data_IF_062013986371
#
_entry.id   IF_062013986371
#
_cell.length_a   1.000
_cell.length_b   1.000
_cell.length_c   1.000
_cell.angle_alpha   90.00
_cell.angle_beta   90.00
_cell.angle_gamma   90.00
#
_symmetry.space_group_name_H-M   'P 1'
#
loop_
_entity.id
_entity.type
_entity.pdbx_description
1 polymer ?
#
# COMPACT_ATOMS: atom_id res chain seq x y z
N UNK A 1 -6.25 13.09 -10.46
CA UNK A 1 -6.67 13.75 -8.81
C UNK A 1 -7.69 12.19 -8.55
N UNK A 2 -6.86 12.00 -7.48
CA UNK A 2 -7.86 10.76 -6.71
C UNK A 2 -8.59 11.96 -6.00
N UNK A 3 -10.03 11.12 -6.26
CA UNK A 3 -10.98 11.49 -5.64
C UNK A 3 -11.05 11.44 -4.00
N UNK A 4 -11.65 12.07 -3.04
CA UNK A 4 -11.77 11.47 -1.54
C UNK A 4 -12.32 10.64 -1.66
N UNK A 5 -12.91 9.53 -2.38
CA UNK A 5 -13.41 8.63 -2.38
C UNK A 5 -12.73 7.49 -2.55
N UNK A 6 -11.89 7.79 -3.39
CA UNK A 6 -10.43 6.59 -4.00
C UNK A 6 -9.28 6.42 -3.08
N UNK A 7 -9.40 7.96 -2.23
CA UNK A 7 -7.99 8.12 -1.28
C UNK A 7 -8.74 7.28 -0.05
N UNK A 8 -9.85 7.01 0.33
CA UNK A 8 -10.73 6.41 1.28
C UNK A 8 -10.46 4.92 1.10
N UNK A 9 -10.68 4.61 -0.17
CA UNK A 9 -10.60 3.49 -0.74
C UNK A 9 -8.90 2.79 -0.52
N UNK A 10 -8.00 3.06 -0.97
CA UNK A 10 -6.76 2.83 -0.67
C UNK A 10 -6.44 3.13 0.76
N UNK A 11 -6.42 3.97 1.63
CA UNK A 11 -6.42 3.51 2.92
C UNK A 11 -7.01 2.41 3.68
N UNK A 12 -8.06 2.30 3.19
CA UNK A 12 -9.25 0.92 3.58
C UNK A 12 -8.49 -0.40 2.95
N UNK A 13 -8.16 -0.52 1.81
CA UNK A 13 -6.76 -1.68 1.33
C UNK A 13 -5.79 -1.96 1.64
N UNK A 14 -4.97 -0.78 2.11
CA UNK A 14 -3.73 -0.77 2.87
C UNK A 14 -4.32 -1.40 4.53
N UNK A 15 -4.80 -0.97 4.93
CA UNK A 15 -5.47 -1.13 6.19
C UNK A 15 -5.75 -3.02 6.48
N UNK A 16 -6.75 -3.29 5.48
CA UNK A 16 -7.03 -4.85 5.33
C UNK A 16 -5.90 -5.61 4.87
N UNK A 17 -4.97 -5.20 4.06
CA UNK A 17 -3.61 -5.94 3.76
C UNK A 17 -2.72 -5.98 4.84
N UNK A 18 -2.29 -4.61 5.44
CA UNK A 18 -2.05 -4.44 7.10
C UNK A 18 -1.99 -5.99 7.97
N UNK A 19 -3.69 -6.30 8.12
CA UNK A 19 -4.47 -7.31 8.98
C UNK A 19 -3.94 -8.68 8.01
N UNK A 20 -3.85 -9.06 7.19
CA UNK A 20 -3.67 -10.05 6.61
C UNK A 20 -2.39 -10.53 6.81
N UNK A 21 -0.76 -9.26 6.85
CA UNK A 21 0.53 -9.26 6.68
C UNK A 21 0.68 -9.78 8.40
N UNK A 22 -0.40 -9.28 9.13
CA UNK A 22 0.03 -9.62 11.05
C UNK A 22 -0.51 -10.84 11.20
N UNK A 23 -1.06 -11.62 10.18
CA UNK A 23 -2.06 -12.72 10.36
C UNK A 23 -1.35 -13.50 10.06
N UNK A 24 -0.51 -13.59 8.60
CA UNK A 24 0.58 -14.22 8.31
C UNK A 24 1.91 -14.28 9.41
N UNK A 25 2.60 -13.37 9.80
CA UNK A 25 3.95 -13.26 10.80
C UNK A 25 3.66 -13.52 12.15
N UNK A 26 2.55 -13.80 12.53
CA UNK A 26 2.00 -14.34 13.33
C UNK A 26 2.13 -15.85 13.71
N UNK A 27 1.76 -16.42 12.37
CA UNK A 27 1.98 -17.94 11.84
C UNK A 27 3.32 -18.40 11.51
N UNK A 28 4.25 -17.25 11.10
CA UNK A 28 5.38 -17.84 10.63
C UNK A 28 6.25 -17.70 11.58
N UNK A 29 5.78 -16.93 12.84
CA UNK A 29 6.89 -16.51 14.20
C UNK A 29 6.58 -18.24 15.07
N UNK A 30 5.19 -18.56 14.84
CA UNK A 30 4.93 -19.82 15.56
C UNK A 30 4.59 -21.24 14.52
N UNK A 31 5.68 -21.01 13.68
CA UNK A 31 6.05 -22.37 12.46
C UNK A 31 5.37 -23.07 12.20
N UNK A 32 3.84 -22.58 11.50
CA UNK A 32 2.83 -22.74 11.03
C UNK A 32 2.42 -23.00 9.73
N UNK A 33 2.20 -23.88 9.34
CA UNK A 33 2.32 -24.72 7.77
C UNK A 33 1.23 -24.25 7.35
N UNK A 34 -0.07 -24.17 7.69
CA UNK A 34 -1.38 -24.50 7.41
C UNK A 34 -2.15 -22.81 7.80
N UNK A 35 -2.23 -22.40 6.31
CA UNK A 35 -3.37 -20.91 6.49
C UNK A 35 -4.89 -21.23 6.78
N UNK A 36 -5.44 -20.12 8.04
CA UNK A 36 -6.62 -20.42 8.20
C UNK A 36 -7.54 -19.53 7.17
N UNK A 37 -8.56 -20.82 6.52
CA UNK A 37 -9.75 -20.46 5.89
C UNK A 37 -9.85 -18.48 5.98
N UNK A 38 -10.25 -18.29 6.52
CA UNK A 38 -10.27 -16.40 6.64
C UNK A 38 -9.49 -15.82 6.08
N UNK A 39 -8.49 -16.54 6.64
CA UNK A 39 -7.04 -15.89 5.52
C UNK A 39 -7.10 -15.93 4.38
N UNK A 40 -7.03 -17.85 3.73
CA UNK A 40 -7.13 -17.18 2.16
C UNK A 40 -8.35 -16.58 1.53
N UNK A 41 -9.81 -16.54 2.04
CA UNK A 41 -10.99 -15.90 1.47
C UNK A 41 -10.24 -14.21 1.22
N UNK A 42 -9.34 -13.79 2.30
CA UNK A 42 -9.10 -12.36 2.14
C UNK A 42 -7.55 -12.78 1.45
N UNK A 43 -7.10 -13.08 1.22
CA UNK A 43 -5.55 -13.47 0.54
C UNK A 43 -5.73 -13.35 -1.01
N UNK A 44 -7.37 -14.09 -0.96
CA UNK A 44 -8.11 -14.11 -2.89
C UNK A 44 -8.64 -12.62 -3.12
N UNK A 45 -9.68 -12.22 -2.10
CA UNK A 45 -9.94 -10.50 -2.20
C UNK A 45 -9.46 -9.95 -2.46
N UNK A 46 -8.27 -9.72 -2.48
CA UNK A 46 -6.93 -8.98 -2.82
C UNK A 46 -6.11 -9.27 -3.88
N UNK A 47 -6.61 -10.46 -4.77
CA UNK A 47 -6.05 -11.07 -5.68
C UNK A 47 -4.63 -11.74 -5.96
N UNK A 48 -4.24 -12.21 -4.31
CA UNK A 48 -3.26 -12.51 -3.78
C UNK A 48 -2.85 -14.35 -4.23
N UNK A 49 -2.17 -14.95 -4.65
CA UNK A 49 -2.55 -16.08 -5.17
C UNK A 49 -2.44 -16.84 -4.32
N UNK A 50 -3.11 -17.88 -3.93
CA UNK A 50 -2.82 -19.11 -2.60
C UNK A 50 -3.34 -19.87 -3.15
N UNK A 51 -1.89 -21.18 -3.05
CA UNK A 51 -2.05 -22.77 -2.85
C UNK A 51 -1.88 -23.16 -2.07
N UNK A 52 -1.90 -24.55 -1.52
CA UNK A 52 -1.31 -24.98 0.48
C UNK A 52 -0.14 -25.52 -0.08
N UNK A 53 0.34 -25.72 -1.15
CA UNK A 53 1.67 -25.73 -1.19
C UNK A 53 2.83 -24.65 -0.67
N UNK A 54 2.04 -23.31 -0.87
CA UNK A 54 3.30 -22.02 -0.98
C UNK A 54 3.15 -22.14 0.81
N UNK A 55 4.90 -20.96 1.02
CA UNK A 55 4.85 -21.39 2.32
C UNK A 55 4.51 -20.36 2.95
N UNK A 56 4.19 -19.91 4.01
CA UNK A 56 4.09 -18.85 5.01
C UNK A 56 4.86 -17.43 4.39
N UNK A 57 6.07 -17.16 4.32
CA UNK A 57 6.98 -16.61 4.12
C UNK A 57 6.71 -15.97 2.76
N UNK A 58 6.93 -17.19 2.08
CA UNK A 58 6.49 -16.59 0.43
C UNK A 58 5.23 -15.51 0.07
N UNK A 59 4.21 -15.93 0.91
CA UNK A 59 2.60 -15.45 1.19
C UNK A 59 2.60 -13.67 2.08
N UNK A 60 3.79 -13.66 2.66
CA UNK A 60 3.93 -12.41 3.06
C UNK A 60 4.52 -11.35 2.15
N UNK A 61 5.59 -12.05 1.35
CA UNK A 61 6.56 -11.93 0.31
C UNK A 61 5.14 -10.86 -0.61
N UNK A 62 4.21 -11.85 -1.09
CA UNK A 62 3.08 -11.42 -2.24
C UNK A 62 2.12 -10.49 -1.44
N UNK A 63 1.87 -10.60 -0.44
CA UNK A 63 0.99 -9.41 0.18
C UNK A 63 1.70 -7.79 0.60
N UNK A 64 2.99 -8.14 0.51
CA UNK A 64 3.77 -6.69 0.76
C UNK A 64 3.80 -6.34 -1.11
N UNK A 65 3.80 -7.67 -2.24
CA UNK A 65 3.86 -6.67 -3.46
C UNK A 65 2.10 -6.89 -3.93
N UNK A 66 1.20 -7.04 -3.49
CA UNK A 66 -0.19 -6.57 -3.32
C UNK A 66 -0.56 -4.78 -3.02
N UNK A 67 0.87 -4.66 -1.19
CA UNK A 67 0.34 -3.12 -1.06
C UNK A 67 1.40 -2.39 -1.84
N UNK A 68 2.22 -2.52 -2.33
CA UNK A 68 3.13 -1.39 -3.20
C UNK A 68 1.96 -1.09 -4.07
N UNK A 69 1.12 -1.52 -5.01
CA UNK A 69 0.02 -0.98 -5.59
C UNK A 69 -0.68 0.13 -5.44
N UNK A 70 -1.16 0.06 -3.69
CA UNK A 70 -1.83 1.01 -3.37
C UNK A 70 -0.63 1.96 -2.48
N UNK A 71 0.72 2.07 -2.63
CA UNK A 71 1.66 2.92 -2.26
C UNK A 71 2.01 3.11 -2.80
N UNK A 72 2.45 3.38 -4.33
CA UNK A 72 3.20 3.98 -5.74
C UNK A 72 2.04 4.57 -6.29
N UNK A 73 1.51 5.24 -5.25
CA UNK A 73 0.73 6.46 -5.89
C UNK A 73 1.91 8.07 -5.95
N UNK A 74 1.72 8.67 -7.42
CA UNK A 74 2.91 9.96 -6.58
C UNK A 74 2.07 10.75 -5.91
N UNK A 75 3.05 11.63 -5.62
CA UNK A 75 2.15 12.70 -4.28
C UNK A 75 1.80 13.29 -5.47
N UNK A 76 0.01 13.58 -4.74
CA UNK A 76 -0.17 14.51 -5.20
C UNK A 76 0.05 15.88 -4.96
N UNK A 77 0.30 16.88 -6.27
CA UNK A 77 1.21 18.17 -5.86
C UNK A 77 1.30 19.45 -4.90
N UNK A 78 -0.39 18.75 -4.25
CA UNK A 78 -0.31 19.22 -3.03
C UNK A 78 0.38 19.05 -1.72
N UNK A 79 1.44 17.97 -1.95
CA UNK A 79 2.63 17.91 -0.97
C UNK A 79 3.71 18.24 -1.76
N UNK A 80 4.06 18.27 -3.30
CA UNK A 80 5.15 18.77 -3.85
C UNK A 80 5.87 20.10 -3.31
N UNK A 81 7.01 19.57 -3.04
CA UNK A 81 8.28 20.94 -2.70
C UNK A 81 8.17 22.18 -4.11
N UNK A 82 7.71 23.20 -3.98
CA UNK A 82 7.89 23.81 -5.39
C UNK A 82 9.70 23.23 -5.86
N UNK A 83 10.37 23.40 -6.85
CA UNK A 83 11.15 23.37 -7.88
C UNK A 83 11.89 24.95 -7.32
N UNK A 84 13.27 25.27 -7.70
CA UNK A 84 13.86 26.25 -7.51
C UNK A 84 13.51 27.51 -8.39
N UNK A 85 12.94 27.07 -9.53
CA UNK A 85 13.22 27.46 -10.70
C UNK A 85 11.50 28.28 -10.71
N UNK A 86 10.21 27.64 -9.67
CA UNK A 86 9.15 27.81 -9.58
C UNK A 86 9.46 28.63 -8.53
N UNK A 87 10.06 28.95 -7.42
CA UNK A 87 10.06 29.77 -6.63
C UNK A 87 10.66 31.16 -6.88
N UNK A 88 11.63 30.82 -7.42
CA UNK A 88 12.13 32.08 -8.37
C UNK A 88 11.33 32.96 -9.65
N UNK A 89 10.56 32.15 -10.28
CA UNK A 89 9.41 32.79 -10.47
C UNK A 89 8.41 33.58 -9.47
N UNK A 90 7.93 32.90 -8.65
CA UNK A 90 7.46 33.76 -7.49
C UNK A 90 7.88 34.92 -7.04
N UNK A 91 9.14 34.69 -6.81
CA UNK A 91 9.87 35.73 -5.96
C UNK A 91 10.06 36.82 -6.95
N UNK A 92 10.19 36.89 -8.36
CA UNK A 92 10.52 37.91 -9.27
C UNK A 92 8.89 38.87 -9.44
N UNK A 93 7.79 37.79 -9.51
CA UNK A 93 6.31 38.71 -9.52
C UNK A 93 6.13 39.22 -8.53
N UNK A 94 6.31 38.63 -6.86
CA UNK A 94 6.57 39.92 -5.78
C UNK A 94 7.29 41.21 -6.05
N UNK A 95 8.37 41.32 -6.75
CA UNK A 95 9.13 42.07 -7.22
C UNK A 95 8.48 43.91 -7.85
N UNK A 96 7.67 43.02 -8.65
CA UNK A 96 7.19 44.10 -9.67
C UNK A 96 5.56 44.42 -8.86
N UNK A 97 5.38 43.93 -7.79
CA UNK A 97 3.58 44.28 -7.21
C UNK A 97 4.39 45.54 -6.48
#
# INVERSE_FOLDING_TARGET
>A
MATRAEEAKRKLSLYALDRILWSLEEMNLGERTIVPRDVVDQLRAFGVPYTPEVRIPDLIELVFTAQEEFMNVEPEEINRVPTIEELEAYFEQSRVA
#
